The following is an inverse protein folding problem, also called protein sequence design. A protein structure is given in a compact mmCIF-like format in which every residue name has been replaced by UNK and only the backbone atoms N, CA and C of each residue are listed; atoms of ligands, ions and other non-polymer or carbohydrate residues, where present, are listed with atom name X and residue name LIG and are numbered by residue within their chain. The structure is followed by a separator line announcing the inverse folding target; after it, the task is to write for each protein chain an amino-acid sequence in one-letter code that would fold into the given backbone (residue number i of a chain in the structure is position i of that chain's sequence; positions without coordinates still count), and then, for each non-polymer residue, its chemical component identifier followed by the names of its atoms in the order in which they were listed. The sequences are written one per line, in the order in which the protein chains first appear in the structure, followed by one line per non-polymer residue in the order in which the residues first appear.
data_IF_335145742879
#
_entry.id   IF_335145742879
#
_cell.length_a   1.000
_cell.length_b   1.000
_cell.length_c   1.000
_cell.angle_alpha   90.00
_cell.angle_beta   90.00
_cell.angle_gamma   90.00
#
_symmetry.space_group_name_H-M   'P 1'
#
loop_
_entity.id
_entity.type
_entity.pdbx_description
1 polymer ?
#
# COMPACT_ATOMS: atom_id res chain seq x y z
N UNK A 1 -19.64 6.70 -1.15
CA UNK A 1 -19.71 4.86 -0.78
C UNK A 1 -18.98 4.09 -1.59
N UNK A 2 -18.39 4.86 -2.79
CA UNK A 2 -18.05 3.58 -4.39
C UNK A 2 -16.57 3.52 -4.71
N UNK A 3 -16.24 4.89 -4.19
CA UNK A 3 -14.85 4.86 -4.45
C UNK A 3 -13.41 3.72 -4.01
N UNK A 4 -13.59 3.47 -2.68
CA UNK A 4 -12.90 2.48 -2.44
C UNK A 4 -13.03 1.13 -2.92
N UNK A 5 -13.95 1.29 -3.44
CA UNK A 5 -14.42 -0.22 -4.41
C UNK A 5 -13.71 -0.61 -5.64
N UNK A 6 -12.66 0.66 -5.95
CA UNK A 6 -12.24 0.54 -7.01
C UNK A 6 -10.52 0.62 -6.57
N UNK A 7 -10.10 0.95 -5.05
CA UNK A 7 -8.81 0.74 -4.46
C UNK A 7 -8.49 -0.08 -4.19
N UNK A 8 -9.31 -1.41 -4.18
CA UNK A 8 -9.39 -2.80 -4.30
C UNK A 8 -8.45 -3.41 -5.04
N UNK A 9 -8.89 -2.73 -6.00
CA UNK A 9 -8.66 -3.76 -7.55
C UNK A 9 -7.43 -2.86 -7.91
N UNK A 10 -7.15 -1.67 -7.70
CA UNK A 10 -5.84 -1.06 -7.65
C UNK A 10 -4.58 -1.63 -6.98
N UNK A 11 -4.83 -1.63 -5.69
CA UNK A 11 -3.81 -1.75 -5.32
C UNK A 11 -3.29 -3.51 -5.14
N UNK A 12 -4.15 -4.53 -5.27
CA UNK A 12 -3.74 -5.72 -5.72
C UNK A 12 -2.90 -5.53 -7.64
N UNK A 13 -3.58 -4.65 -8.57
CA UNK A 13 -3.12 -4.46 -9.36
C UNK A 13 -1.89 -3.38 -9.49
N UNK A 14 -1.88 -2.51 -8.69
CA UNK A 14 -0.25 -2.07 -8.27
C UNK A 14 0.35 -3.18 -8.07
N UNK A 15 0.64 -3.98 -7.26
CA UNK A 15 1.47 -5.21 -7.41
C UNK A 15 1.69 -6.05 -8.56
N UNK A 16 0.73 -6.29 -9.41
CA UNK A 16 0.47 -7.29 -10.43
C UNK A 16 1.27 -6.21 -11.90
N UNK A 17 0.81 -5.18 -11.84
CA UNK A 17 1.10 -4.41 -12.94
C UNK A 17 3.05 -4.05 -12.89
N UNK A 18 3.62 -4.81 -11.93
CA UNK A 18 5.17 -4.25 -11.50
C UNK A 18 5.68 -5.95 -12.57
N UNK A 19 5.10 -6.74 -12.61
CA UNK A 19 5.24 -8.22 -13.56
C UNK A 19 5.05 -7.67 -14.67
N UNK A 20 4.38 -7.03 -15.04
CA UNK A 20 3.94 -7.00 -17.12
C UNK A 20 4.50 -6.05 -17.39
N UNK A 21 5.47 -4.88 -16.76
CA UNK A 21 6.12 -3.63 -17.35
C UNK A 21 7.63 -4.19 -17.21
N UNK A 22 8.11 -5.09 -16.25
CA UNK A 22 9.37 -5.25 -16.40
C UNK A 22 9.71 -6.41 -17.72
N UNK A 23 8.81 -6.65 -18.26
CA UNK A 23 9.18 -7.42 -19.57
C UNK A 23 9.88 -6.60 -20.97
N UNK A 24 9.30 -5.27 -20.92
CA UNK A 24 9.88 -4.21 -21.96
C UNK A 24 11.42 -3.45 -21.87
N UNK A 25 12.47 -4.41 -21.21
CA UNK A 25 13.78 -3.25 -20.77
C UNK A 25 14.64 -4.04 -21.67
N UNK A 26 14.34 -5.06 -23.01
CA UNK A 26 15.60 -5.17 -23.75
C UNK A 26 14.70 -4.10 -25.26
N UNK A 27 15.22 -3.15 -24.96
CA UNK A 27 14.67 -2.44 -26.50
C UNK A 27 16.28 -2.19 -26.96
N UNK A 28 16.11 -2.64 -28.42
CA UNK A 28 17.42 -2.67 -29.33
C UNK A 28 16.59 -2.09 -30.52
N UNK A 29 17.62 -0.98 -30.30
CA UNK A 29 17.40 0.34 -31.10
C UNK A 29 17.68 0.03 -32.62
N UNK A 30 17.27 -1.11 -33.66
CA UNK A 30 17.03 -1.27 -34.30
C UNK A 30 16.00 -2.46 -35.40
N UNK A 31 14.79 -2.54 -34.70
CA UNK A 31 13.62 -3.36 -35.24
C UNK A 31 12.91 -2.40 -35.02
N UNK A 32 12.42 -2.68 -36.27
CA UNK A 32 10.68 -1.79 -36.69
C UNK A 32 9.89 -2.47 -35.95
N UNK A 33 9.09 -1.94 -35.04
CA UNK A 33 7.60 -2.28 -33.98
C UNK A 33 6.92 -1.97 -34.96
N UNK A 34 5.83 -2.76 -35.22
CA UNK A 34 4.60 -2.93 -35.56
C UNK A 34 3.83 -2.67 -34.63
N UNK A 35 3.05 -1.18 -34.15
CA UNK A 35 2.18 -1.31 -32.81
C UNK A 35 0.69 -2.03 -33.40
N UNK A 36 0.59 -3.37 -32.99
CA UNK A 36 -0.58 -3.85 -32.85
C UNK A 36 -1.41 -3.07 -31.71
N UNK A 37 -2.99 -2.06 -31.61
CA UNK A 37 -3.83 -1.41 -30.84
C UNK A 37 -3.77 -3.23 -30.01
N UNK A 38 -3.81 -3.13 -28.47
CA UNK A 38 -4.25 -4.42 -27.66
C UNK A 38 -6.22 -3.97 -28.04
N UNK A 39 -6.99 -4.82 -28.50
CA UNK A 39 -8.25 -5.17 -27.86
C UNK A 39 -8.30 -5.36 -26.75
N UNK A 40 -9.15 -4.79 -25.79
CA UNK A 40 -9.34 -4.70 -24.88
C UNK A 40 -10.56 -6.09 -24.12
N UNK A 41 -11.14 -5.82 -25.22
CA UNK A 41 -12.67 -6.76 -25.57
C UNK A 41 -11.99 -8.19 -25.30
N UNK A 42 -10.76 -8.77 -25.79
CA UNK A 42 -10.76 -10.03 -26.05
C UNK A 42 -10.23 -11.00 -25.11
N UNK A 43 -9.33 -10.48 -23.97
CA UNK A 43 -8.77 -11.13 -22.98
C UNK A 43 -9.50 -12.24 -22.14
N UNK A 44 -9.55 -13.32 -22.30
CA UNK A 44 -10.38 -14.65 -22.00
C UNK A 44 -9.83 -14.44 -20.27
N UNK A 45 -10.70 -15.05 -19.57
CA UNK A 45 -10.98 -14.72 -18.03
C UNK A 45 -10.08 -15.94 -17.56
N UNK A 46 -9.22 -17.15 -18.20
CA UNK A 46 -8.52 -18.29 -18.16
C UNK A 46 -7.49 -18.36 -18.11
N UNK A 47 -6.84 -17.44 -17.78
CA UNK A 47 -4.95 -17.01 -17.53
C UNK A 47 -4.60 -17.42 -15.97
N UNK A 48 -5.89 -18.47 -15.20
CA UNK A 48 -5.80 -18.32 -13.88
C UNK A 48 -5.34 -19.98 -13.70
N UNK A 49 -5.31 -20.78 -14.47
CA UNK A 49 -4.42 -22.15 -14.64
C UNK A 49 -3.90 -22.49 -15.89
N UNK A 50 -2.48 -22.29 -15.98
CA UNK A 50 -2.14 -23.33 -16.62
C UNK A 50 -1.36 -24.58 -16.24
N UNK A 51 -1.39 -25.66 -16.71
CA UNK A 51 -0.88 -27.14 -16.11
C UNK A 51 0.41 -27.40 -16.14
N UNK A 52 1.03 -27.54 -15.34
CA UNK A 52 2.13 -27.76 -15.13
C UNK A 52 3.21 -28.72 -15.85
N UNK A 53 3.27 -28.80 -17.38
CA UNK A 53 3.85 -29.20 -17.96
C UNK A 53 5.33 -28.22 -18.81
N UNK A 54 5.49 -27.57 -17.98
CA UNK A 54 6.89 -26.90 -18.56
C UNK A 54 8.08 -26.95 -17.94
N UNK A 55 8.49 -28.41 -16.99
CA UNK A 55 9.65 -28.98 -16.67
C UNK A 55 10.10 -30.13 -16.80
N UNK A 56 10.98 -30.37 -18.31
CA UNK A 56 12.08 -30.91 -18.22
C UNK A 56 13.13 -30.46 -19.37
N UNK A 57 14.20 -29.65 -18.37
CA UNK A 57 15.50 -28.97 -18.80
C UNK A 57 16.27 -29.83 -18.16
N UNK A 58 17.77 -30.44 -18.99
CA UNK A 58 18.23 -31.34 -18.40
C UNK A 58 19.08 -30.33 -17.30
N UNK A 59 19.69 -30.87 -16.12
CA UNK A 59 20.30 -30.27 -15.09
C UNK A 59 21.74 -30.10 -16.01
N UNK A 60 22.20 -28.57 -16.00
CA UNK A 60 23.09 -27.97 -15.86
C UNK A 60 22.89 -26.79 -14.72
N UNK A 61 22.73 -27.12 -13.60
CA UNK A 61 22.71 -25.86 -12.15
C UNK A 61 23.72 -24.50 -12.55
N UNK A 62 22.80 -24.00 -13.02
CA UNK A 62 23.34 -22.65 -13.37
C UNK A 62 22.17 -21.91 -11.79
N UNK A 63 23.18 -20.95 -11.30
CA UNK A 63 22.31 -20.49 -9.63
C UNK A 63 21.32 -19.94 -10.34
N UNK A 64 20.00 -19.84 -9.52
CA UNK A 64 18.81 -19.43 -9.81
C UNK A 64 18.97 -18.22 -10.39
N UNK A 65 18.75 -17.99 -11.83
CA UNK A 65 18.47 -16.74 -12.42
C UNK A 65 17.34 -15.90 -12.06
N UNK A 66 17.41 -14.67 -10.62
CA UNK A 66 16.45 -14.42 -10.15
C UNK A 66 15.20 -13.56 -11.26
N UNK A 67 13.97 -13.90 -11.24
CA UNK A 67 13.09 -13.90 -12.53
C UNK A 67 12.98 -12.29 -12.18
N UNK A 68 12.61 -11.70 -13.00
CA UNK A 68 12.06 -10.35 -13.37
C UNK A 68 11.13 -9.61 -12.47
N UNK A 69 10.25 -10.82 -12.24
CA UNK A 69 9.21 -10.76 -11.27
C UNK A 69 9.36 -10.79 -10.17
N UNK A 70 10.55 -11.45 -9.69
CA UNK A 70 10.76 -11.85 -8.55
C UNK A 70 11.92 -10.55 -7.79
N UNK A 71 12.46 -10.08 -9.21
CA UNK A 71 13.31 -8.66 -8.72
C UNK A 71 12.17 -7.40 -8.15
N UNK A 72 11.09 -7.48 -9.03
CA UNK A 72 10.39 -6.33 -9.16
C UNK A 72 9.57 -6.42 -7.69
N UNK A 73 9.47 -7.50 -7.04
CA UNK A 73 8.87 -7.66 -5.53
C UNK A 73 9.62 -7.51 -4.62
N UNK A 74 11.14 -7.80 -5.17
CA UNK A 74 12.32 -7.31 -3.93
C UNK A 74 11.70 -5.93 -3.00
N UNK A 75 12.32 -5.63 -2.12
CA UNK A 75 12.73 -4.58 -1.34
C UNK A 75 13.80 -3.82 -1.89
N UNK A 76 14.17 -2.68 -2.21
CA UNK A 76 15.35 -2.02 -2.35
C UNK A 76 15.24 -0.95 -1.45
N UNK A 77 16.32 -1.01 -0.40
CA UNK A 77 15.99 -0.20 0.49
C UNK A 77 17.56 1.26 0.12
N UNK A 78 16.48 3.01 -0.07
CA UNK A 78 17.19 3.92 -0.64
C UNK A 78 17.57 4.50 0.68
N UNK A 79 19.32 4.02 0.80
CA UNK A 79 19.60 4.74 2.49
C UNK A 79 20.02 6.49 2.07
N UNK A 80 19.96 6.77 3.11
CA UNK A 80 20.09 8.50 3.03
C UNK A 80 18.92 9.27 2.74
N UNK A 81 18.76 10.68 3.14
CA UNK A 81 18.00 11.36 2.38
C UNK A 81 18.78 12.46 1.31
N UNK A 82 20.25 12.29 1.33
CA UNK A 82 21.45 13.04 0.21
C UNK A 82 21.21 14.31 0.23
N UNK A 83 21.94 14.93 -0.42
CA UNK A 83 21.81 16.33 -1.31
C UNK A 83 20.24 16.11 -1.96
N UNK A 84 19.41 16.49 -1.61
CA UNK A 84 18.46 16.70 -2.05
C UNK A 84 18.43 18.03 -2.98
N UNK A 85 17.62 17.94 -4.38
CA UNK A 85 17.06 19.22 -5.34
C UNK A 85 15.96 19.14 -6.32
N UNK A 86 15.26 20.13 -6.06
CA UNK A 86 13.96 20.09 -7.45
C UNK A 86 14.73 19.74 -8.70
N UNK A 87 15.97 19.91 -9.10
CA UNK A 87 16.42 19.37 -10.43
C UNK A 87 16.20 17.19 -10.12
N UNK A 88 16.65 16.84 -9.39
CA UNK A 88 16.87 15.72 -8.88
C UNK A 88 15.43 14.92 -8.52
N UNK A 89 14.57 15.70 -7.67
CA UNK A 89 12.90 16.03 -7.91
C UNK A 89 12.43 15.45 -9.11
N UNK A 90 12.43 16.43 -10.22
CA UNK A 90 12.13 16.06 -11.33
C UNK A 90 12.55 14.67 -12.25
N UNK A 91 13.67 14.91 -12.06
CA UNK A 91 14.49 13.40 -12.82
C UNK A 91 14.31 12.11 -11.83
N UNK A 92 14.11 12.15 -10.71
CA UNK A 92 13.33 11.34 -10.41
C UNK A 92 11.86 10.69 -10.73
N UNK A 93 11.72 11.73 -10.83
CA UNK A 93 9.65 11.69 -11.00
C UNK A 93 9.72 11.57 -12.46
N UNK A 94 10.33 11.85 -13.54
CA UNK A 94 10.41 11.43 -14.78
C UNK A 94 10.29 9.88 -14.94
N UNK A 95 10.56 9.34 -13.90
CA UNK A 95 10.98 7.63 -14.33
C UNK A 95 9.48 7.40 -13.98
N UNK A 96 8.79 7.73 -13.67
CA UNK A 96 7.19 7.22 -12.75
C UNK A 96 6.08 8.24 -13.26
N UNK A 97 6.67 9.04 -14.03
CA UNK A 97 5.26 9.90 -14.55
C UNK A 97 4.25 9.17 -14.93
N UNK A 98 4.25 7.92 -15.88
CA UNK A 98 3.29 7.52 -16.52
C UNK A 98 2.61 6.89 -14.74
N UNK A 99 3.23 5.95 -14.11
CA UNK A 99 2.83 5.42 -12.84
C UNK A 99 1.66 6.40 -11.97
N UNK A 100 2.23 7.73 -11.69
CA UNK A 100 2.13 8.82 -10.71
C UNK A 100 0.29 9.53 -11.55
N UNK A 101 0.22 9.78 -13.21
CA UNK A 101 -0.61 10.26 -14.17
C UNK A 101 -1.67 9.08 -14.01
N UNK A 102 -1.35 7.75 -14.09
CA UNK A 102 -2.09 6.95 -14.36
C UNK A 102 -2.96 6.65 -12.85
N UNK A 103 -2.24 6.81 -11.64
CA UNK A 103 -2.58 6.52 -10.24
C UNK A 103 -3.20 7.74 -10.23
N UNK A 104 -2.97 9.19 -10.44
CA UNK A 104 -4.09 9.72 -10.34
C UNK A 104 -5.42 10.25 -10.74
N UNK A 105 -5.45 10.33 -12.28
CA UNK A 105 -6.46 9.92 -13.34
C UNK A 105 -7.46 8.64 -12.96
N UNK A 106 -7.02 7.49 -12.47
CA UNK A 106 -7.80 6.57 -11.49
C UNK A 106 -8.37 6.99 -10.24
N UNK A 107 -7.64 7.84 -8.93
CA UNK A 107 -8.05 8.93 -8.39
C UNK A 107 -9.46 9.90 -8.60
N UNK A 108 -9.29 10.59 -9.59
CA UNK A 108 -9.96 11.60 -10.39
C UNK A 108 -11.29 10.78 -10.76
N UNK A 109 -11.10 10.11 -11.40
CA UNK A 109 -12.35 9.32 -11.95
C UNK A 109 -13.01 8.27 -11.02
N UNK A 110 -12.66 7.47 -9.93
CA UNK A 110 -12.54 7.21 -8.75
C UNK A 110 -13.91 8.06 -8.25
N UNK A 111 -13.76 9.31 -7.95
CA UNK A 111 -13.70 10.61 -7.30
C UNK A 111 -15.54 10.77 -7.81
N UNK A 112 -14.62 10.91 -9.11
CA UNK A 112 -16.14 11.93 -9.82
C UNK A 112 -17.37 11.54 -10.44
N UNK A 113 -16.72 9.66 -9.93
CA UNK A 113 -17.61 8.57 -10.39
C UNK A 113 -18.51 7.87 -9.09
N UNK A 114 -18.13 8.50 -7.84
CA UNK A 114 -18.36 7.89 -6.97
C UNK A 114 -19.39 9.08 -5.79
N UNK A 115 -18.28 10.04 -5.64
CA UNK A 115 -19.18 11.53 -4.92
C UNK A 115 -20.33 12.37 -5.84
N UNK A 116 -21.11 12.80 -5.34
CA UNK A 116 -21.95 13.98 -5.77
C UNK A 116 -20.92 15.49 -6.21
N UNK A 117 -20.43 15.28 -7.23
CA UNK A 117 -19.28 16.11 -7.21
C UNK A 117 -19.67 17.30 -8.26
N UNK A 118 -19.74 18.63 -8.33
CA UNK A 118 -19.66 19.33 -9.17
C UNK A 118 -21.27 20.38 -8.82
N UNK A 119 -22.33 19.85 -7.73
CA UNK A 119 -23.29 20.40 -7.30
C UNK A 119 -23.02 21.79 -6.30
N UNK A 120 -21.81 21.45 -5.45
CA UNK A 120 -21.78 22.27 -4.83
C UNK A 120 -20.27 22.89 -4.83
N UNK A 121 -20.03 24.19 -4.12
CA UNK A 121 -18.69 25.03 -4.46
C UNK A 121 -17.25 24.68 -3.86
N UNK A 122 -16.05 24.70 -3.73
CA UNK A 122 -15.52 24.13 -3.18
C UNK A 122 -15.42 24.42 -1.69
N UNK A 123 -15.31 23.76 -0.82
CA UNK A 123 -15.36 24.22 0.78
C UNK A 123 -14.38 23.26 1.03
N UNK A 124 -14.03 23.82 2.40
CA UNK A 124 -13.56 23.34 3.73
C UNK A 124 -14.42 22.34 4.89
N UNK A 125 -13.94 21.77 4.89
CA UNK A 125 -14.57 20.70 6.57
C UNK A 125 -13.54 20.39 7.39
N UNK A 126 -14.69 20.66 8.74
CA UNK A 126 -13.38 20.35 9.86
C UNK A 126 -13.96 18.97 10.43
N UNK A 127 -13.54 18.01 9.84
CA UNK A 127 -13.69 16.71 10.26
C UNK A 127 -13.44 16.43 11.68
N UNK A 128 -12.57 17.16 12.16
CA UNK A 128 -11.77 17.00 13.44
C UNK A 128 -10.88 15.15 13.17
N UNK A 129 -10.60 15.18 14.85
CA UNK A 129 -9.20 14.05 14.59
C UNK A 129 -10.06 12.51 15.47
N UNK A 130 -9.89 12.36 16.65
CA UNK A 130 -10.54 11.17 17.07
C UNK A 130 -11.32 10.93 18.02
N UNK A 131 -12.32 11.95 18.13
CA UNK A 131 -13.41 12.42 18.79
C UNK A 131 -14.54 11.64 18.50
N UNK A 132 -15.20 11.28 19.86
CA UNK A 132 -16.58 10.62 19.77
C UNK A 132 -17.17 11.16 18.96
N UNK A 133 -17.09 12.66 18.41
CA UNK A 133 -18.45 13.41 17.56
C UNK A 133 -17.81 13.68 16.37
N UNK A 134 -16.55 12.86 15.63
CA UNK A 134 -16.02 12.89 14.66
C UNK A 134 -16.27 11.70 13.72
N UNK A 135 -16.18 12.01 12.54
CA UNK A 135 -16.52 10.58 11.46
C UNK A 135 -15.86 9.73 11.20
N UNK A 136 -16.37 8.73 11.85
CA UNK A 136 -15.23 7.14 11.61
C UNK A 136 -14.25 6.81 12.96
N UNK A 137 -14.73 7.95 14.01
CA UNK A 137 -14.01 8.23 15.21
C UNK A 137 -12.64 8.21 15.19
N UNK A 138 -12.05 8.64 13.60
CA UNK A 138 -10.34 8.98 13.58
C UNK A 138 -10.21 7.83 12.81
N UNK A 139 -10.99 7.25 12.11
CA UNK A 139 -10.37 5.49 11.57
C UNK A 139 -10.05 5.60 9.68
N UNK A 140 -11.24 6.93 9.14
CA UNK A 140 -10.67 7.73 7.81
C UNK A 140 -9.53 8.23 8.18
N UNK A 141 -8.71 9.55 9.06
CA UNK A 141 -7.53 9.83 9.10
C UNK A 141 -6.55 9.28 8.92
N UNK A 142 -6.70 7.68 9.82
CA UNK A 142 -5.52 6.15 9.62
C UNK A 142 -5.84 5.71 8.24
N UNK A 143 -7.07 5.78 7.80
CA UNK A 143 -7.18 5.14 6.34
C UNK A 143 -6.32 6.23 5.44
N UNK A 144 -6.20 7.53 5.42
CA UNK A 144 -5.89 8.46 4.56
C UNK A 144 -4.17 8.17 4.84
N UNK A 145 -3.34 8.14 5.95
CA UNK A 145 -2.10 8.25 6.45
C UNK A 145 -1.67 6.79 5.76
N UNK A 146 -2.38 5.83 5.84
CA UNK A 146 -2.16 4.69 5.23
C UNK A 146 -2.16 4.27 3.48
N UNK A 147 -3.16 5.02 2.95
CA UNK A 147 -3.21 5.71 1.51
C UNK A 147 -1.97 6.05 1.39
N UNK A 148 -1.31 7.26 1.98
CA UNK A 148 -0.31 7.77 1.50
C UNK A 148 1.05 7.32 1.57
N UNK A 149 0.90 6.87 2.83
CA UNK A 149 1.83 5.69 3.06
C UNK A 149 2.23 4.63 1.73
N UNK A 150 1.06 4.01 1.18
CA UNK A 150 0.99 2.89 -0.10
C UNK A 150 1.48 3.47 -1.14
N UNK A 151 1.00 4.73 -1.73
CA UNK A 151 1.98 5.43 -2.67
C UNK A 151 3.11 5.87 -2.49
N UNK A 152 3.24 6.52 -1.82
CA UNK A 152 4.77 6.85 -1.31
C UNK A 152 5.80 5.91 -1.53
N UNK A 153 5.31 4.88 -1.11
CA UNK A 153 6.16 3.39 -0.97
C UNK A 153 6.37 2.61 -2.14
N UNK A 154 5.45 2.97 -2.96
CA UNK A 154 5.32 2.20 -4.40
C UNK A 154 6.15 3.14 -5.41
N UNK A 155 6.06 4.65 -5.19
CA UNK A 155 6.99 5.44 -5.94
C UNK A 155 8.26 5.00 -6.05
N UNK A 156 8.56 5.12 -4.55
CA UNK A 156 9.90 5.00 -3.89
C UNK A 156 10.60 3.96 -4.62
N UNK A 157 9.83 2.38 -4.26
CA UNK A 157 10.29 1.70 -4.80
C UNK A 157 10.78 1.06 -6.45
N UNK A 158 9.22 2.05 -6.91
CA UNK A 158 9.58 2.41 -8.40
C UNK A 158 10.92 2.92 -8.71
N UNK A 159 11.08 3.76 -8.22
CA UNK A 159 12.30 4.98 -8.44
C UNK A 159 13.21 4.17 -8.26
N UNK A 160 13.36 3.32 -7.46
CA UNK A 160 14.78 2.55 -6.70
C UNK A 160 14.95 1.14 -7.63
N UNK A 161 14.17 0.55 -8.16
CA UNK A 161 13.70 -0.73 -9.00
C UNK A 161 14.74 -0.04 -10.63
N UNK A 162 13.97 1.45 -11.10
CA UNK A 162 14.68 1.90 -12.03
C UNK A 162 15.80 2.97 -12.34
N UNK A 163 16.72 2.55 -11.10
CA UNK A 163 17.93 3.47 -11.01
C UNK A 163 19.35 2.97 -10.24
N UNK A 164 20.21 2.93 -10.54
CA UNK A 164 21.36 2.13 -10.01
C UNK A 164 21.77 3.32 -8.98
N UNK A 165 21.50 4.92 -8.95
CA UNK A 165 21.06 5.44 -7.93
C UNK A 165 20.43 5.87 -7.46
N UNK A 166 19.56 5.06 -6.15
CA UNK A 166 17.92 5.45 -5.74
C UNK A 166 18.38 6.35 -4.91
N UNK A 167 19.33 7.19 -4.06
CA UNK A 167 19.81 7.99 -3.06
C UNK A 167 18.38 9.39 -3.21
N UNK A 168 17.38 9.50 -2.14
CA UNK A 168 16.57 10.53 -2.07
C UNK A 168 15.00 9.66 -2.68
N UNK A 169 15.32 8.89 -3.15
CA UNK A 169 13.84 8.07 -3.61
C UNK A 169 12.64 7.83 -3.32
N UNK A 170 12.98 7.95 -1.08
CA UNK A 170 12.10 8.17 -0.39
C UNK A 170 11.42 9.52 -0.31
N UNK A 171 12.14 10.71 -0.90
CA UNK A 171 11.93 11.71 -0.21
C UNK A 171 10.73 12.10 -1.42
N UNK A 172 11.43 11.35 -3.11
CA UNK A 172 10.66 11.63 -4.14
C UNK A 172 9.59 10.81 -4.15
N UNK A 173 9.35 9.49 -3.62
CA UNK A 173 8.33 8.84 -3.45
C UNK A 173 7.24 9.70 -2.13
N UNK A 174 7.57 10.27 -1.39
CA UNK A 174 6.32 10.91 -0.11
C UNK A 174 5.85 11.94 -0.60
N UNK A 175 7.01 12.75 -1.62
CA UNK A 175 6.13 13.89 -2.45
C UNK A 175 5.18 13.60 -3.68
N UNK A 176 5.68 12.45 -3.81
CA UNK A 176 4.15 11.82 -5.53
C UNK A 176 3.18 11.06 -4.39
N UNK A 177 3.34 10.23 -3.49
CA UNK A 177 1.95 9.74 -2.55
C UNK A 177 1.26 10.84 -2.24
N UNK A 178 1.83 11.55 -1.91
CA UNK A 178 1.52 12.68 -0.95
C UNK A 178 0.68 13.92 -1.69
N UNK A 179 1.07 13.74 -2.55
CA UNK A 179 0.61 14.62 -4.25
C UNK A 179 -0.97 13.85 -4.63
N UNK A 180 -0.90 12.79 -4.80
CA UNK A 180 -2.09 11.67 -4.87
C UNK A 180 -3.16 11.94 -4.09
N UNK A 181 -2.89 11.76 -3.02
CA UNK A 181 -3.75 12.02 -1.60
C UNK A 181 -4.24 13.47 -1.38
N UNK A 182 -3.84 14.28 -1.90
CA UNK A 182 -4.08 15.86 -1.99
C UNK A 182 -4.89 16.10 -3.05
N UNK A 183 -4.96 15.02 -4.10
CA UNK A 183 -6.09 15.49 -5.00
C UNK A 183 -7.26 14.59 -4.78
N UNK A 184 -7.15 13.99 -4.19
CA UNK A 184 -8.05 13.51 -3.50
C UNK A 184 -9.10 14.16 -2.27
N UNK A 185 -8.14 14.71 -1.69
CA UNK A 185 -8.58 15.67 -0.60
C UNK A 185 -9.57 17.13 -1.44
N UNK A 186 -8.83 17.33 -2.75
CA UNK A 186 -9.50 18.58 -3.58
C UNK A 186 -10.70 18.36 -4.52
N UNK A 187 -11.10 16.78 -4.36
CA UNK A 187 -11.98 16.22 -4.96
C UNK A 187 -13.30 16.43 -4.14
N UNK A 188 -13.02 16.06 -2.72
CA UNK A 188 -13.42 16.04 -1.88
C UNK A 188 -14.18 17.29 -1.42
N UNK A 189 -13.57 18.93 -1.61
CA UNK A 189 -13.49 19.76 -1.48
C UNK A 189 -14.76 20.02 -2.66
N UNK A 190 -14.82 19.39 -3.11
CA UNK A 190 -16.54 19.73 -4.59
C UNK A 190 -17.46 18.92 -4.44
N UNK A 191 -17.29 17.45 -3.34
CA UNK A 191 -18.42 16.85 -3.28
C UNK A 191 -19.59 17.20 -2.30
N UNK A 192 -20.52 17.11 -1.90
CA UNK A 192 -21.50 17.31 -1.44
C UNK A 192 -21.98 16.35 -0.06
N UNK A 193 -21.18 15.71 -0.10
CA UNK A 193 -21.18 14.95 1.29
C UNK A 193 -19.81 14.81 1.92
N UNK A 194 -18.98 15.70 1.53
CA UNK A 194 -17.49 15.28 2.16
C UNK A 194 -17.44 17.01 1.84
N UNK A 195 -15.83 17.25 2.22
CA UNK A 195 -15.02 19.17 2.14
C UNK A 195 -13.62 18.49 2.08
N UNK A 196 -12.90 19.60 1.94
CA UNK A 196 -11.57 19.68 1.96
C UNK A 196 -11.29 19.39 3.28
N UNK A 197 -9.98 18.57 3.76
CA UNK A 197 -10.17 18.58 5.16
C UNK A 197 -8.63 18.86 5.37
N UNK A 198 -8.58 19.53 6.49
CA UNK A 198 -6.91 19.53 6.67
C UNK A 198 -6.72 18.97 7.75
N UNK A 199 -7.12 18.13 8.16
CA UNK A 199 -6.73 16.87 9.03
C UNK A 199 -6.20 15.92 8.10
N UNK A 200 -6.89 15.64 7.27
CA UNK A 200 -7.34 14.81 6.35
C UNK A 200 -5.52 14.80 5.71
N UNK A 201 -5.48 15.84 5.31
CA UNK A 201 -4.14 16.49 4.87
C UNK A 201 -2.81 16.04 5.82
N UNK A 202 -3.41 16.31 7.09
CA UNK A 202 -2.34 16.43 7.93
C UNK A 202 -2.08 14.53 7.60
N UNK A 203 -3.22 13.73 8.24
CA UNK A 203 -2.83 12.01 7.84
C UNK A 203 -1.97 12.05 6.83
N UNK A 204 -2.33 12.06 5.39
CA UNK A 204 -1.46 12.14 4.42
C UNK A 204 -0.20 12.55 4.43
N UNK A 205 0.18 13.37 4.42
CA UNK A 205 1.47 14.23 5.51
C UNK A 205 2.20 13.21 6.37
N UNK A 206 2.00 12.53 7.04
CA UNK A 206 2.02 11.90 8.11
C UNK A 206 2.77 10.79 7.63
N UNK A 207 1.58 9.76 7.06
CA UNK A 207 1.53 8.69 6.06
C UNK A 207 2.80 8.81 4.79
N UNK A 208 2.93 9.68 4.32
CA UNK A 208 3.98 10.02 3.38
C UNK A 208 5.47 10.22 4.09
N UNK A 209 5.57 11.14 4.75
CA UNK A 209 6.49 11.20 5.97
C UNK A 209 7.06 9.58 6.89
N UNK A 210 5.97 9.08 7.03
CA UNK A 210 6.35 7.71 7.49
C UNK A 210 7.40 6.78 6.47
N UNK A 211 6.55 6.63 5.49
CA UNK A 211 7.25 5.97 4.45
C UNK A 211 8.40 6.75 4.01
N UNK A 212 8.59 7.79 3.69
CA UNK A 212 9.75 8.36 3.99
C UNK A 212 11.38 7.76 4.78
N UNK A 213 11.00 7.87 6.04
CA UNK A 213 11.58 7.89 7.51
C UNK A 213 11.99 6.01 6.97
N UNK A 214 11.16 5.30 6.42
CA UNK A 214 11.01 3.81 7.08
C UNK A 214 12.26 3.48 5.58
N UNK A 215 11.78 3.87 4.25
CA UNK A 215 13.22 3.87 3.14
C UNK A 215 14.07 4.37 3.39
N UNK A 216 14.40 5.60 4.11
CA UNK A 216 15.62 6.15 4.22
C UNK A 216 16.55 6.25 5.08
N UNK A 217 16.10 5.58 6.30
CA UNK A 217 16.77 5.14 7.28
C UNK A 217 16.88 3.78 7.26
N UNK A 218 18.54 3.26 7.51
CA UNK A 218 18.96 2.03 6.86
C UNK A 218 18.43 0.86 7.76
N UNK A 219 17.53 -0.42 7.56
CA UNK A 219 17.54 -1.42 8.19
C UNK A 219 16.17 -0.77 8.94
N UNK A 220 15.34 0.48 9.02
CA UNK A 220 14.26 0.62 9.48
C UNK A 220 12.99 -0.16 8.99
N UNK A 221 13.18 -0.45 7.37
CA UNK A 221 12.23 -1.30 7.10
C UNK A 221 12.02 -2.70 7.31
N UNK A 222 13.22 -2.99 7.85
CA UNK A 222 13.24 -4.28 8.34
C UNK A 222 12.75 -4.55 9.83
N UNK A 223 12.58 -3.09 10.46
CA UNK A 223 11.98 -3.63 11.96
C UNK A 223 10.78 -3.03 12.11
N UNK A 224 10.33 -2.16 11.06
CA UNK A 224 8.87 -1.45 11.05
C UNK A 224 8.19 -1.40 9.79
N UNK A 225 6.54 -1.74 10.87
CA UNK A 225 5.63 -1.69 9.71
C UNK A 225 4.35 -1.12 9.82
N UNK A 226 3.90 -0.55 8.71
CA UNK A 226 2.76 -0.04 8.56
C UNK A 226 1.30 -0.75 8.06
N UNK A 227 0.52 -1.04 8.98
CA UNK A 227 -0.37 -2.50 8.28
C UNK A 227 -1.87 -2.33 8.79
N UNK A 228 -2.92 -2.56 7.98
CA UNK A 228 -4.21 -2.62 7.91
C UNK A 228 -4.34 -4.03 8.44
N UNK A 229 -5.36 -4.34 9.02
CA UNK A 229 -5.99 -5.45 9.40
C UNK A 229 -7.46 -5.30 8.45
N UNK A 230 -7.83 -5.96 7.76
CA UNK A 230 -9.56 -6.50 7.44
C UNK A 230 -10.19 -7.48 7.51
N UNK A 231 -11.26 -7.33 8.50
CA UNK A 231 -11.81 -8.67 8.74
C UNK A 231 -13.50 -8.59 7.90
N UNK A 232 -13.39 -9.28 6.96
CA UNK A 232 -14.76 -8.94 5.27
C UNK A 232 -16.02 -9.58 6.41
N UNK A 233 -16.19 -10.26 7.94
CA UNK A 233 -16.65 -10.95 8.02
C UNK A 233 -17.53 -10.98 9.52
N UNK A 234 -16.68 -9.39 9.52
CA UNK A 234 -16.83 -8.56 11.31
C UNK A 234 -18.20 -7.87 11.71
N UNK A 235 -18.85 -7.26 10.24
CA UNK A 235 -20.06 -6.82 10.18
C UNK A 235 -21.45 -7.17 9.53
N UNK A 236 -21.13 -8.08 9.16
CA UNK A 236 -22.55 -8.97 8.39
C UNK A 236 -22.67 -8.53 7.12
N UNK A 237 -21.49 -7.73 6.66
CA UNK A 237 -22.11 -6.91 4.61
C UNK A 237 -20.99 -8.08 4.16
N UNK A 238 -21.44 -8.86 3.48
CA UNK A 238 -21.11 -9.50 2.66
C UNK A 238 -20.20 -9.11 0.99
N UNK A 239 -19.65 -8.15 1.33
CA UNK A 239 -18.81 -7.70 0.45
C UNK A 239 -17.90 -7.36 0.69
N UNK A 240 -17.00 -7.58 -0.34
CA UNK A 240 -15.52 -6.78 0.33
C UNK A 240 -14.95 -5.97 0.15
N UNK A 241 -14.82 -4.80 1.17
CA UNK A 241 -14.42 -3.48 0.70
C UNK A 241 -13.32 -3.06 1.44
N UNK A 242 -11.91 -3.54 1.42
CA UNK A 242 -11.12 -3.32 2.27
C UNK A 242 -10.50 -1.92 2.52
N UNK A 243 -11.02 -0.66 1.45
CA UNK A 243 -10.39 0.58 1.69
C UNK A 243 -12.04 1.44 1.91
N UNK A 244 -13.55 1.04 2.23
CA UNK A 244 -14.17 1.55 2.66
C UNK A 244 -15.09 1.33 3.63
N UNK A 245 -14.85 0.32 4.37
CA UNK A 245 -15.82 -0.19 5.41
C UNK A 245 -14.43 -0.29 6.79
N UNK A 246 -14.77 1.14 7.01
CA UNK A 246 -13.48 1.32 8.40
C UNK A 246 -13.87 0.78 9.73
N UNK A 247 -15.07 0.02 9.84
CA UNK A 247 -15.56 -0.93 10.74
C UNK A 247 -15.45 -2.31 10.65
N UNK A 248 -14.96 -2.66 9.72
CA UNK A 248 -14.03 -3.93 9.80
C UNK A 248 -12.76 -3.91 9.56
N UNK A 249 -12.09 -2.61 9.68
CA UNK A 249 -10.69 -2.28 9.52
C UNK A 249 -9.66 -1.91 10.64
N UNK A 250 -8.71 -2.34 11.13
CA UNK A 250 -7.51 -2.20 12.20
C UNK A 250 -6.66 -1.64 11.76
N UNK A 251 -5.81 -0.64 11.91
CA UNK A 251 -4.40 -0.25 11.16
C UNK A 251 -3.51 -0.27 12.64
N UNK A 252 -2.17 -0.51 12.37
CA UNK A 252 -1.21 -0.82 13.38
C UNK A 252 0.42 -0.37 12.79
N UNK A 253 0.85 -0.30 13.94
CA UNK A 253 2.42 -0.49 13.48
C UNK A 253 2.87 -1.69 13.85
N UNK A 254 3.83 -2.12 13.47
CA UNK A 254 4.29 -3.59 13.31
C UNK A 254 6.13 -3.58 14.44
N UNK A 255 6.12 -3.88 14.87
CA UNK A 255 8.09 -3.89 15.69
C UNK A 255 8.41 -5.14 14.78
N UNK A 256 9.12 -5.54 14.41
CA UNK A 256 9.64 -6.76 13.80
C UNK A 256 10.82 -7.10 14.53
N UNK A 257 10.76 -8.21 15.23
CA UNK A 257 11.97 -8.39 16.18
C UNK A 257 12.72 -9.19 15.27
N UNK A 258 12.88 -9.60 14.44
CA UNK A 258 13.45 -10.22 13.05
C UNK A 258 14.38 -9.35 12.58
N UNK A 259 14.01 -7.83 12.47
CA UNK A 259 15.42 -6.31 12.17
C UNK A 259 16.32 -6.26 12.80
N UNK A 260 16.61 -6.89 14.45
CA UNK A 260 17.30 -7.02 15.00
C UNK A 260 18.11 -8.42 15.19
N UNK A 261 19.62 -8.12 15.04
CA UNK A 261 20.51 -9.00 14.72
C UNK A 261 20.60 -9.77 15.81
N UNK A 262 20.58 -9.49 17.02
CA UNK A 262 20.39 -10.61 18.12
C UNK A 262 18.92 -11.64 18.20
N UNK A 263 18.18 -11.47 17.36
CA UNK A 263 17.03 -11.75 17.04
C UNK A 263 16.96 -12.55 16.06
N UNK A 264 17.59 -13.12 14.92
CA UNK A 264 17.75 -13.43 13.65
C UNK A 264 17.62 -14.62 13.88
N UNK A 265 18.47 -15.35 14.43
CA UNK A 265 18.74 -16.49 14.57
C UNK A 265 18.02 -17.41 15.33
N UNK A 266 17.34 -17.13 16.05
CA UNK A 266 16.68 -17.29 17.00
C UNK A 266 15.29 -16.86 16.92
N UNK A 267 13.98 -18.32 18.02
CA UNK A 267 12.69 -17.93 17.62
C UNK A 267 11.87 -17.12 17.38
N UNK A 268 12.83 -16.26 18.60
CA UNK A 268 12.19 -14.15 18.70
C UNK A 268 12.04 -13.76 17.11
N UNK A 269 12.84 -14.17 15.91
CA UNK A 269 12.70 -13.63 14.88
C UNK A 269 11.08 -13.78 14.10
N UNK A 270 9.93 -14.88 14.33
CA UNK A 270 9.05 -15.12 14.44
C UNK A 270 7.97 -13.77 15.67
N UNK A 271 8.36 -13.37 16.33
CA UNK A 271 7.69 -12.29 17.31
C UNK A 271 7.65 -10.95 16.56
N UNK A 272 6.61 -9.98 16.83
CA UNK A 272 6.41 -8.71 16.61
C UNK A 272 5.13 -7.99 18.07
N UNK A 273 5.93 -6.81 18.07
CA UNK A 273 5.09 -6.22 18.67
C UNK A 273 4.24 -5.26 18.21
N UNK A 274 2.78 -5.41 18.42
CA UNK A 274 1.66 -4.47 17.68
C UNK A 274 1.63 -3.24 18.61
N UNK A 275 1.25 -2.03 18.07
CA UNK A 275 0.30 -0.97 18.53
C UNK A 275 -0.35 -0.33 17.87
N UNK A 276 -1.94 -0.76 18.16
CA UNK A 276 -2.52 -0.40 16.76
C UNK A 276 -3.75 0.35 17.53
N UNK A 277 -4.85 1.03 16.18
CA UNK A 277 -6.20 0.98 17.15
C UNK A 277 -7.03 0.98 15.74
N UNK A 278 -8.52 0.68 16.42
CA UNK A 278 -10.00 0.55 15.95
C UNK A 278 -10.68 0.80 16.15
N UNK A 279 -11.80 1.60 15.28
CA UNK A 279 -13.12 2.00 15.64
C UNK A 279 -14.23 1.40 15.63
N UNK A 280 -15.46 1.30 16.70
CA UNK A 280 -16.60 0.26 15.95
C UNK A 280 -17.75 1.39 15.95
N UNK A 281 -19.02 0.69 15.72
CA UNK A 281 -20.63 1.32 16.09
C UNK A 281 -20.87 2.05 15.53
N UNK A 282 -20.24 3.25 14.34
CA UNK A 282 -20.48 4.51 14.01
C UNK A 282 -21.13 4.49 12.54
N UNK A 283 -21.88 5.06 11.86
CA UNK A 283 -22.93 5.30 10.75
C UNK A 283 -22.34 5.42 9.92
N UNK A 284 -22.90 6.05 8.78
CA UNK A 284 -22.46 6.76 7.32
C UNK A 284 -22.20 8.65 7.89
N UNK A 285 -21.43 9.18 7.67
CA UNK A 285 -21.31 10.93 7.53
C UNK A 285 -22.52 11.02 8.17
N UNK A 286 -23.15 11.98 8.84
CA UNK A 286 -24.41 12.45 9.57
C UNK A 286 -25.25 11.54 9.89
N UNK A 287 -24.93 10.47 9.75
CA UNK A 287 -26.29 9.17 10.02
C UNK A 287 -25.70 8.86 11.80
N UNK A 288 -26.53 8.08 12.38
CA UNK A 288 -26.91 7.52 13.17
C UNK A 288 -25.92 6.89 13.82
N UNK A 289 -25.42 5.80 14.59
CA UNK A 289 -24.68 5.01 14.85
C UNK A 289 -25.40 3.98 15.00
N UNK A 290 -24.96 2.60 13.51
CA UNK A 290 -25.17 1.52 13.77
C UNK A 290 -24.86 0.05 14.92
N UNK A 291 -24.52 0.82 16.45
CA UNK A 291 -24.00 0.15 17.62
C UNK A 291 -23.75 1.10 18.50
N UNK A 292 -23.16 0.89 19.58
CA UNK A 292 -22.18 0.92 20.67
C UNK A 292 -21.05 2.04 20.43
N UNK A 293 -20.57 3.21 20.21
CA UNK A 293 -19.21 4.03 19.70
C UNK A 293 -18.28 3.01 20.72
N UNK A 294 -16.85 2.60 19.99
CA UNK A 294 -15.91 2.32 21.01
C UNK A 294 -14.94 2.96 19.89
N UNK A 295 -13.70 3.18 20.38
CA UNK A 295 -12.72 3.63 20.34
C UNK A 295 -11.61 2.68 20.95
N UNK A 296 -10.68 1.76 20.33
CA UNK A 296 -10.49 0.51 21.02
C UNK A 296 -8.23 1.10 20.55
N UNK A 297 -7.91 1.50 21.14
CA UNK A 297 -5.96 1.84 21.16
C UNK A 297 -6.17 0.37 21.51
N UNK A 298 -5.18 -0.24 21.19
CA UNK A 298 -4.27 -2.15 21.69
C UNK A 298 -3.08 -1.72 21.39
N UNK A 299 -2.72 -2.53 22.36
CA UNK A 299 -1.34 -3.36 22.56
C UNK A 299 -1.23 -5.08 22.13
N UNK A 300 -0.66 -5.50 20.97
CA UNK A 300 -0.67 -7.27 21.42
C UNK A 300 0.93 -7.53 21.30
N UNK A 301 1.12 -8.86 21.60
CA UNK A 301 2.07 -9.92 20.41
C UNK A 301 2.32 -10.34 19.30
N UNK A 302 2.31 -10.16 18.48
CA UNK A 302 2.25 -10.48 16.63
C UNK A 302 3.17 -11.84 16.47
N UNK A 303 2.41 -12.59 15.30
CA UNK A 303 3.37 -13.20 14.56
C UNK A 303 3.72 -13.18 13.43
N UNK A 304 5.57 -13.12 13.01
CA UNK A 304 5.46 -11.93 11.99
C UNK A 304 5.25 -13.29 11.07
N UNK A 305 4.54 -13.14 10.51
CA UNK A 305 4.25 -14.51 9.18
C UNK A 305 5.03 -14.35 8.20
N UNK A 306 5.75 -13.00 7.81
CA UNK A 306 6.93 -12.67 6.64
C UNK A 306 8.07 -13.62 6.98
N UNK A 307 8.88 -13.91 8.47
CA UNK A 307 9.40 -14.85 8.28
C UNK A 307 9.32 -15.96 7.84
N UNK A 308 7.87 -16.93 7.78
CA UNK A 308 7.92 -18.67 7.10
C UNK A 308 7.93 -18.56 6.18
N UNK A 309 8.26 -17.20 5.07
CA UNK A 309 8.21 -17.08 3.67
C UNK A 309 9.77 -17.32 3.68
N UNK A 310 10.96 -16.71 3.81
CA UNK A 310 11.98 -16.71 4.54
C UNK A 310 12.99 -18.10 4.54
N UNK A 311 12.26 -19.23 4.34
CA UNK A 311 12.89 -20.23 4.70
C UNK A 311 13.01 -21.28 3.64
N UNK A 312 14.25 -22.08 3.87
CA UNK A 312 14.55 -22.95 2.31
C UNK A 312 13.27 -24.27 2.32
N UNK A 313 12.70 -24.91 1.33
CA UNK A 313 13.00 -24.30 -0.19
C UNK A 313 12.74 -22.91 -0.66
N UNK A 314 11.68 -22.79 0.10
CA UNK A 314 10.50 -21.44 -0.87
C UNK A 314 10.68 -19.81 -0.76
N UNK A 315 12.10 -19.45 0.13
CA UNK A 315 12.27 -18.53 0.02
C UNK A 315 12.98 -17.94 -1.03
N UNK A 316 13.28 -18.04 -2.27
CA UNK A 316 13.70 -17.77 -3.41
C UNK A 316 12.40 -17.59 -4.60
N UNK A 317 11.33 -18.06 -4.32
CA UNK A 317 10.23 -18.33 -4.97
C UNK A 317 8.96 -16.90 -5.35
N UNK A 318 8.99 -17.37 -6.34
CA UNK A 318 7.72 -15.62 -6.67
C UNK A 318 6.58 -15.66 -5.89
N UNK A 319 6.12 -16.64 -5.33
CA UNK A 319 5.23 -16.55 -3.97
C UNK A 319 5.63 -16.10 -2.97
N UNK A 320 6.76 -16.81 -2.62
CA UNK A 320 7.45 -16.01 -1.30
C UNK A 320 7.80 -14.57 -1.43
N UNK A 321 8.25 -14.05 -2.38
CA UNK A 321 8.82 -12.67 -2.45
C UNK A 321 7.12 -12.19 -2.18
N UNK A 322 6.55 -12.49 -2.71
CA UNK A 322 4.98 -11.77 -2.85
C UNK A 322 4.62 -11.77 -1.54
N UNK A 323 4.40 -13.05 -0.90
CA UNK A 323 4.05 -13.32 0.45
C UNK A 323 4.57 -11.90 1.25
N UNK A 324 6.34 -12.12 1.49
CA UNK A 324 6.70 -11.24 2.47
C UNK A 324 6.19 -10.00 2.26
N UNK A 325 6.20 -9.17 0.64
CA UNK A 325 5.71 -7.76 0.50
C UNK A 325 4.54 -7.59 0.65
N UNK A 326 3.43 -8.57 0.66
CA UNK A 326 2.17 -8.29 0.95
C UNK A 326 1.85 -7.83 2.71
N UNK A 327 2.68 -8.58 3.71
CA UNK A 327 2.66 -8.53 4.79
C UNK A 327 3.44 -7.71 5.42
N UNK A 328 4.01 -6.96 4.65
CA UNK A 328 4.60 -5.89 5.22
C UNK A 328 3.83 -4.31 5.32
N UNK A 329 2.39 -4.58 4.70
CA UNK A 329 1.18 -3.77 4.83
C UNK A 329 -0.44 -4.28 5.00
N UNK A 330 -0.40 -5.61 5.21
CA UNK A 330 -1.54 -6.51 5.46
C UNK A 330 -1.12 -7.35 6.85
N UNK A 331 -1.94 -7.27 8.00
CA UNK A 331 -2.20 -8.18 8.98
C UNK A 331 -3.29 -8.87 8.92
N UNK A 332 -2.92 -10.38 9.24
CA UNK A 332 -4.27 -11.21 8.76
C UNK A 332 -5.10 -11.45 10.07
N UNK A 333 -6.27 -11.45 10.30
CA UNK A 333 -7.30 -11.34 11.65
C UNK A 333 -6.68 -12.85 12.20
N UNK A 334 -6.28 -12.51 13.81
CA UNK A 334 -6.06 -13.36 14.67
C UNK A 334 -4.60 -14.11 14.48
N UNK A 335 -3.99 -13.25 14.48
CA UNK A 335 -1.95 -14.08 13.70
C UNK A 335 -1.83 -12.68 15.20
N UNK A 336 -2.28 -12.45 15.93
CA UNK A 336 -1.72 -11.51 17.03
C UNK A 336 -2.72 -12.25 18.42
N UNK A 337 -2.11 -11.88 19.53
CA UNK A 337 -2.58 -11.62 21.23
C UNK A 337 -2.45 -10.22 21.69
N UNK A 338 -3.73 -9.74 21.68
CA UNK A 338 -3.82 -8.72 22.49
C UNK A 338 -3.60 -8.46 24.02
N UNK A 339 -2.43 -7.85 24.42
CA UNK A 339 -1.95 -7.56 25.52
C UNK A 339 -3.01 -6.92 26.67
N UNK A 340 -4.16 -6.34 25.95
CA UNK A 340 -5.24 -5.56 27.26
C UNK A 340 -6.46 -6.10 26.36
N UNK A 341 -7.11 -7.06 27.41
CA UNK A 341 -8.64 -7.81 27.10
C UNK A 341 -9.04 -6.44 28.15
N UNK A 342 -10.60 -5.27 27.25
CA UNK A 342 -11.28 -5.49 28.30
C UNK A 342 -12.19 -5.41 27.33
#
# INVERSE_FOLDING_TARGET
MRLWSFFGGVGLSLFMGQAALSQTADWNPGSDVQVTTLDMDSLPLSVALAPSSFLIAPASYSAPTETALSYALRRIDTPGFGPYSASKFIDQSSDVWLDFTGLLAANIYGGLSTLDVGHKKFHFEDEGWFGQDTYALGMDKLGHAYGAYLYSDYFTQRIAHNRSDASGAGVTGALLGFGVQTAVEVIDGFSTEYGFSNQDLIADGVGAGFSMLRSSIPGLSEKLDFRMEYNPWGSGSARFKPFSDYNNQKYLLALKLSGFEQFQDTPLRFVELQAGYFARGYGKKDGPPIGELRREPYIAIGFNLAELFKAEPVRDTVPAEFARRAFEYIELPGTYLPTVNK
#
